data_IF_994774607782
#
_entry.id   IF_994774607782
#
_cell.length_a   1.000
_cell.length_b   1.000
_cell.length_c   1.000
_cell.angle_alpha   90.00
_cell.angle_beta   90.00
_cell.angle_gamma   90.00
#
_symmetry.space_group_name_H-M   'P 1'
#
loop_
_entity.id
_entity.type
_entity.pdbx_description
1 polymer ?
#
# COMPACT_ATOMS: atom_id res chain seq x y z
N UNK A 1 -25.83 16.32 -2.69
CA UNK A 1 -26.40 14.85 -2.39
C UNK A 1 -24.50 13.96 -1.89
N UNK A 2 -24.56 13.55 -0.33
CA UNK A 2 -23.29 13.14 0.24
C UNK A 2 -21.86 13.08 -0.45
N UNK A 3 -20.99 14.22 0.11
CA UNK A 3 -19.74 13.85 0.09
C UNK A 3 -19.14 12.89 0.45
N UNK A 4 -19.87 12.29 1.45
CA UNK A 4 -19.03 11.07 2.21
C UNK A 4 -18.82 9.83 2.09
N UNK A 5 -19.17 9.37 0.68
CA UNK A 5 -18.43 8.02 0.08
C UNK A 5 -17.26 8.08 -0.93
N UNK A 6 -16.88 9.46 -1.10
CA UNK A 6 -15.25 9.64 -1.46
C UNK A 6 -14.06 9.29 -0.91
N UNK A 7 -13.68 8.45 -1.25
CA UNK A 7 -12.30 8.46 -0.74
C UNK A 7 -11.53 9.54 -1.14
N UNK A 8 -11.00 10.94 -0.68
CA UNK A 8 -10.00 11.51 -0.77
C UNK A 8 -8.91 11.61 -0.26
N UNK A 9 -8.22 11.16 0.74
CA UNK A 9 -7.44 10.71 1.45
C UNK A 9 -6.29 9.20 1.34
N UNK A 10 -5.23 8.92 1.01
CA UNK A 10 -4.61 7.52 1.34
C UNK A 10 -3.13 8.11 2.43
N UNK A 11 -3.72 6.61 3.23
CA UNK A 11 -2.34 6.90 4.74
C UNK A 11 -1.56 5.68 4.19
N UNK A 12 -0.30 6.54 4.10
CA UNK A 12 0.92 5.59 3.88
C UNK A 12 1.91 5.18 4.92
N UNK A 13 1.58 3.96 5.74
CA UNK A 13 2.83 4.12 6.80
C UNK A 13 3.97 3.34 6.69
N UNK A 14 4.93 4.58 6.52
CA UNK A 14 6.01 4.50 6.13
C UNK A 14 7.56 4.73 7.31
N UNK A 15 6.98 4.26 8.40
CA UNK A 15 7.78 4.59 9.53
C UNK A 15 8.49 3.20 10.12
N UNK A 16 8.44 2.27 8.98
CA UNK A 16 9.24 0.79 9.45
C UNK A 16 10.47 0.84 9.47
N UNK A 17 11.49 0.10 10.09
CA UNK A 17 13.21 0.17 9.90
C UNK A 17 13.52 -1.02 9.23
N UNK A 18 12.67 -1.57 8.05
CA UNK A 18 13.20 -2.05 7.26
C UNK A 18 14.55 -3.38 7.13
N UNK A 19 14.40 -3.98 8.45
CA UNK A 19 15.45 -4.95 8.55
C UNK A 19 15.66 -6.27 7.87
N UNK A 20 14.78 -6.41 7.13
CA UNK A 20 14.69 -7.49 6.37
C UNK A 20 15.67 -7.20 5.20
N UNK A 21 15.71 -5.64 4.59
CA UNK A 21 16.78 -5.88 3.79
C UNK A 21 18.04 -4.84 4.02
N UNK A 22 18.70 -5.35 5.20
CA UNK A 22 19.60 -4.80 5.50
C UNK A 22 20.87 -5.58 4.74
N UNK A 23 22.22 -5.01 4.01
CA UNK A 23 22.39 -3.90 4.31
C UNK A 23 21.28 -2.24 3.79
N UNK A 24 20.93 -2.96 2.88
CA UNK A 24 20.64 -2.31 2.20
C UNK A 24 19.26 -0.15 2.65
N UNK A 25 18.98 -1.05 3.22
CA UNK A 25 17.96 -0.38 4.50
C UNK A 25 18.86 0.71 5.56
N UNK A 26 19.93 0.23 5.63
CA UNK A 26 20.59 0.92 6.50
C UNK A 26 21.08 2.83 6.83
N UNK A 27 20.57 3.06 5.66
CA UNK A 27 20.74 4.51 5.36
C UNK A 27 19.38 5.07 4.55
N UNK A 28 18.43 4.14 3.46
CA UNK A 28 17.72 4.47 3.01
C UNK A 28 16.66 3.82 3.31
N UNK A 29 15.36 4.72 3.35
CA UNK A 29 13.89 3.96 3.92
C UNK A 29 13.93 2.69 3.04
N UNK A 30 13.27 1.15 3.58
CA UNK A 30 12.86 0.59 2.60
C UNK A 30 11.62 0.73 1.80
N UNK A 31 11.16 1.49 1.55
CA UNK A 31 9.88 2.35 1.01
C UNK A 31 10.61 3.18 -0.36
N UNK A 32 11.83 3.38 -0.46
CA UNK A 32 12.76 3.62 -1.03
C UNK A 32 13.98 3.06 -2.10
N UNK A 33 13.68 1.69 -1.42
CA UNK A 33 14.18 0.80 -2.87
C UNK A 33 13.27 0.89 -4.50
N UNK A 34 14.08 0.82 -5.10
CA UNK A 34 13.95 1.17 -6.89
C UNK A 34 13.44 -0.24 -7.13
N UNK A 35 11.95 -0.30 -7.87
CA UNK A 35 11.87 -1.20 -8.93
C UNK A 35 12.31 -1.07 -10.28
N UNK A 36 13.21 -1.44 -10.92
CA UNK A 36 13.80 -0.89 -11.99
C UNK A 36 14.50 0.69 -11.56
N UNK A 37 13.25 1.52 -11.72
CA UNK A 37 13.80 3.25 -11.63
C UNK A 37 13.25 3.37 -11.10
N UNK A 38 11.90 3.28 -10.35
CA UNK A 38 11.10 4.10 -9.21
C UNK A 38 10.64 3.31 -8.15
N UNK A 39 10.80 4.18 -7.21
CA UNK A 39 10.79 3.74 -6.20
C UNK A 39 9.55 3.01 -5.54
N UNK A 40 9.45 2.04 -4.59
CA UNK A 40 8.00 1.40 -4.20
C UNK A 40 6.90 2.33 -3.41
N UNK A 41 7.20 3.21 -3.18
CA UNK A 41 6.37 4.34 -2.63
C UNK A 41 5.72 5.12 -3.71
N UNK A 42 6.28 5.26 -4.45
CA UNK A 42 5.67 6.32 -5.78
C UNK A 42 5.24 5.21 -6.43
N UNK A 43 5.32 3.69 -6.73
CA UNK A 43 4.13 2.88 -6.93
C UNK A 43 2.93 2.89 -6.39
N UNK A 44 2.93 2.92 -5.10
CA UNK A 44 1.88 3.03 -4.08
C UNK A 44 1.41 4.91 -4.10
N UNK A 45 1.67 5.88 -4.15
CA UNK A 45 0.91 6.67 -4.93
C UNK A 45 0.81 7.36 -5.73
N UNK A 46 1.12 6.62 -7.01
CA UNK A 46 0.77 6.99 -8.10
C UNK A 46 -0.62 5.97 -8.27
N UNK A 47 -0.74 4.65 -7.74
CA UNK A 47 -1.93 3.77 -7.43
C UNK A 47 -2.68 4.10 -7.13
N UNK A 48 -2.59 5.20 -5.96
CA UNK A 48 -3.73 6.02 -4.86
C UNK A 48 -4.30 7.25 -5.95
N UNK A 49 -3.25 8.12 -6.83
CA UNK A 49 -3.54 8.98 -7.33
C UNK A 49 -4.51 9.11 -8.43
N UNK A 50 -4.06 7.80 -9.39
CA UNK A 50 -4.87 7.06 -10.57
C UNK A 50 -6.53 6.70 -9.74
N UNK A 51 -6.55 6.28 -8.68
CA UNK A 51 -7.66 6.33 -8.00
C UNK A 51 -8.80 7.13 -7.81
N UNK A 52 -7.97 8.39 -8.22
CA UNK A 52 -8.74 9.59 -7.85
C UNK A 52 -8.74 10.60 -6.06
N UNK A 53 -7.96 10.11 -5.35
CA UNK A 53 -6.97 10.17 -4.29
C UNK A 53 -6.38 11.68 -4.81
N UNK A 54 -6.40 12.54 -4.22
CA UNK A 54 -5.15 13.75 -3.83
C UNK A 54 -4.64 14.28 -2.37
N UNK A 55 -5.19 13.82 -1.72
CA UNK A 55 -4.48 13.92 -0.34
C UNK A 55 -3.46 12.73 0.27
N UNK A 56 -1.89 12.56 0.03
CA UNK A 56 -1.21 11.89 0.27
C UNK A 56 -0.73 11.82 1.92
N UNK A 57 -1.39 10.78 2.93
CA UNK A 57 -0.97 10.88 4.07
C UNK A 57 0.56 9.95 4.47
N UNK A 58 1.59 10.51 4.95
CA UNK A 58 2.68 10.11 4.96
C UNK A 58 3.09 9.90 6.53
N UNK A 59 2.35 8.53 6.99
CA UNK A 59 3.00 8.21 8.56
C UNK A 59 4.35 7.81 8.65
N UNK A 60 5.23 8.82 9.18
CA UNK A 60 6.70 8.65 8.68
C UNK A 60 7.05 8.35 10.23
N UNK A 61 8.45 7.66 10.60
CA UNK A 61 9.39 6.97 11.30
C UNK A 61 10.11 8.13 11.63
N UNK A 62 11.37 7.84 12.11
CA UNK A 62 12.71 8.21 12.23
C UNK A 62 13.49 8.14 10.77
N UNK A 63 14.26 8.72 10.91
CA UNK A 63 15.14 8.63 9.05
C UNK A 63 14.54 8.19 8.27
N UNK A 64 13.52 9.10 7.89
CA UNK A 64 12.81 9.08 6.83
C UNK A 64 12.48 10.24 5.65
N UNK A 65 13.54 11.38 6.11
CA UNK A 65 13.42 12.32 4.91
C UNK A 65 13.27 12.18 3.61
N UNK A 66 13.97 10.67 2.94
CA UNK A 66 13.83 10.41 1.44
C UNK A 66 12.91 10.65 0.62
N UNK A 67 11.96 10.31 1.58
CA UNK A 67 10.21 9.78 1.35
C UNK A 67 9.66 11.26 1.25
N UNK A 68 10.43 12.28 1.79
CA UNK A 68 9.81 13.61 1.99
C UNK A 68 10.11 14.55 0.69
N UNK A 69 11.65 14.06 0.48
CA UNK A 69 12.79 14.97 -0.48
C UNK A 69 11.78 14.05 -1.89
N UNK A 70 11.68 13.23 -2.01
CA UNK A 70 11.28 12.18 -3.42
C UNK A 70 9.67 13.03 -3.41
N UNK A 71 9.22 13.33 -3.07
CA UNK A 71 7.79 13.97 -3.57
C UNK A 71 7.94 15.57 -3.45
N UNK A 72 9.03 16.62 -3.10
CA UNK A 72 8.95 17.59 -3.14
C UNK A 72 9.48 18.32 -4.14
N UNK A 73 9.80 19.51 -3.87
CA UNK A 73 10.50 20.25 -5.30
C UNK A 73 11.86 20.32 -5.34
N UNK A 74 12.89 19.44 -6.03
CA UNK A 74 13.75 19.33 -5.71
C UNK A 74 14.89 20.94 -6.85
N UNK A 75 14.59 21.83 -6.35
CA UNK A 75 14.95 23.06 -6.88
C UNK A 75 16.11 22.92 -7.28
N UNK A 76 17.36 22.43 -7.25
CA UNK A 76 18.50 22.30 -7.73
C UNK A 76 18.68 20.70 -8.70
N UNK A 77 18.04 19.93 -9.16
CA UNK A 77 17.96 19.28 -9.93
C UNK A 77 16.57 20.26 -10.98
N UNK A 78 15.79 20.30 -10.80
CA UNK A 78 15.01 20.91 -12.00
C UNK A 78 15.67 22.25 -12.70
N UNK A 79 16.60 22.96 -11.91
CA UNK A 79 17.12 24.08 -12.50
C UNK A 79 18.13 23.51 -13.42
N UNK A 80 19.06 22.50 -12.93
CA UNK A 80 20.41 21.69 -13.72
C UNK A 80 19.61 21.16 -15.06
N UNK A 81 18.25 20.41 -14.86
CA UNK A 81 17.82 20.04 -16.07
C UNK A 81 17.46 21.32 -17.08
N UNK A 82 16.72 22.38 -16.67
CA UNK A 82 16.07 23.30 -17.09
C UNK A 82 17.22 23.96 -17.99
N UNK A 83 18.53 24.33 -17.56
CA UNK A 83 19.39 25.07 -17.72
C UNK A 83 20.86 23.84 -19.03
N UNK A 84 20.24 22.96 -19.16
CA UNK A 84 20.97 21.63 -19.61
C UNK A 84 19.98 21.20 -20.80
N UNK A 85 18.71 21.72 -21.03
CA UNK A 85 18.08 21.57 -22.32
C UNK A 85 17.12 20.34 -22.09
N UNK A 86 17.23 19.77 -20.98
CA UNK A 86 16.89 18.58 -20.83
C UNK A 86 14.94 18.18 -20.37
N UNK A 87 14.00 18.73 -21.55
CA UNK A 87 12.66 18.91 -21.06
C UNK A 87 12.39 17.73 -20.36
N UNK A 88 12.10 16.10 -21.32
CA UNK A 88 11.42 15.33 -20.88
C UNK A 88 11.67 14.51 -19.68
N UNK A 89 13.01 15.15 -19.30
CA UNK A 89 13.26 14.62 -17.71
C UNK A 89 13.35 15.57 -17.24
N UNK A 90 13.03 16.64 -16.89
CA UNK A 90 12.58 17.79 -16.44
C UNK A 90 10.73 17.43 -16.00
N UNK A 91 10.06 17.06 -17.11
CA UNK A 91 8.78 16.82 -17.17
C UNK A 91 8.43 15.56 -16.19
N UNK A 92 9.32 14.34 -16.21
CA UNK A 92 9.21 13.28 -15.30
C UNK A 92 9.35 13.56 -14.00
N UNK A 93 10.62 14.19 -13.58
CA UNK A 93 11.19 14.64 -12.40
C UNK A 93 9.63 14.98 -11.73
N UNK A 94 9.05 16.61 -12.48
CA UNK A 94 7.86 17.32 -11.76
C UNK A 94 6.59 16.18 -11.75
N UNK A 95 6.44 15.52 -12.46
CA UNK A 95 5.13 14.07 -12.70
C UNK A 95 4.91 13.60 -11.67
N UNK A 96 5.99 13.75 -10.42
CA UNK A 96 6.25 12.94 -9.45
C UNK A 96 5.36 13.23 -8.53
N UNK A 97 4.77 14.45 -8.66
CA UNK A 97 4.19 15.30 -7.42
C UNK A 97 2.98 16.01 -8.12
N UNK A 98 1.78 15.60 -8.62
CA UNK A 98 1.33 16.48 -10.03
C UNK A 98 0.47 17.69 -8.95
N UNK A 99 0.30 18.81 -9.76
CA UNK A 99 0.04 20.24 -8.99
C UNK A 99 -1.77 19.96 -7.92
N UNK A 100 -2.19 19.09 -8.30
CA UNK A 100 -3.71 18.95 -7.91
C UNK A 100 -3.49 17.47 -6.46
N UNK A 101 -1.80 17.16 -6.34
CA UNK A 101 -1.69 16.47 -5.66
C UNK A 101 -1.17 17.40 -4.04
N UNK A 102 -1.59 16.82 -2.87
CA UNK A 102 -1.28 16.91 -1.74
C UNK A 102 -0.53 15.91 -0.93
N UNK A 103 0.94 16.26 -0.63
CA UNK A 103 1.61 15.34 0.58
C UNK A 103 1.43 16.23 1.72
N UNK A 104 1.07 14.81 3.24
CA UNK A 104 0.67 15.05 4.45
C UNK A 104 1.53 14.36 4.99
N UNK A 105 2.33 14.91 6.11
CA UNK A 105 3.29 14.32 6.85
C UNK A 105 3.08 14.14 8.23
N UNK A 106 2.73 12.83 8.95
CA UNK A 106 2.45 13.04 10.45
C UNK A 106 4.05 12.02 11.10
N UNK A 107 4.21 12.03 12.02
CA UNK A 107 5.43 11.28 12.82
C UNK A 107 4.87 9.83 13.76
N UNK A 108 5.36 9.12 13.19
CA UNK A 108 4.94 7.60 14.13
C UNK A 108 5.86 7.71 15.64
N UNK A 109 5.64 8.39 16.63
CA UNK A 109 6.56 8.21 17.67
C UNK A 109 7.40 7.00 17.86
N UNK A 110 6.92 6.02 17.93
CA UNK A 110 6.85 4.69 18.06
C UNK A 110 6.14 3.72 17.49
N UNK A 111 7.52 3.08 17.27
CA UNK A 111 6.72 1.70 16.30
C UNK A 111 6.17 0.82 17.56
N UNK A 112 4.90 0.78 17.27
CA UNK A 112 3.95 -0.07 18.05
C UNK A 112 2.75 -0.84 17.36
N UNK A 113 3.15 -1.00 16.13
CA UNK A 113 2.65 -1.58 15.06
C UNK A 113 1.37 -0.80 13.82
N UNK A 114 0.91 -1.40 13.39
CA UNK A 114 0.74 -1.28 11.90
C UNK A 114 -1.52 -0.31 12.45
N UNK A 115 -1.51 -0.61 13.26
CA UNK A 115 -2.83 -0.03 14.10
C UNK A 115 -2.61 1.14 14.76
N UNK A 116 -1.43 1.42 15.24
CA UNK A 116 -0.86 2.42 15.72
C UNK A 116 -0.39 3.86 14.71
N UNK A 117 0.13 3.20 13.74
CA UNK A 117 0.47 3.70 12.64
C UNK A 117 -0.76 4.77 11.78
N UNK A 118 -1.49 4.04 11.82
CA UNK A 118 -3.29 4.19 10.90
C UNK A 118 -3.55 5.51 12.28
N UNK A 119 -3.55 4.82 13.38
CA UNK A 119 -4.20 6.28 14.19
C UNK A 119 -3.25 7.64 14.18
N UNK A 120 -1.87 7.49 14.14
CA UNK A 120 -1.37 8.64 14.05
C UNK A 120 -1.57 9.89 13.35
N UNK A 121 -2.19 9.16 12.29
CA UNK A 121 -3.08 9.93 10.67
C UNK A 121 -4.41 10.27 11.24
N UNK A 122 -4.99 9.98 11.78
CA UNK A 122 -6.37 10.26 12.54
C UNK A 122 -6.42 11.96 12.82
N UNK A 123 -5.86 13.03 12.96
CA UNK A 123 -5.70 14.33 13.00
C UNK A 123 -6.12 14.87 11.36
N UNK A 124 -5.11 14.15 10.69
CA UNK A 124 -5.21 14.62 9.31
C UNK A 124 -6.36 14.29 8.75
N UNK A 125 -6.78 13.18 8.32
CA UNK A 125 -7.82 12.02 8.40
C UNK A 125 -9.44 12.83 8.69
N UNK A 126 -9.46 12.87 9.47
CA UNK A 126 -10.77 13.30 10.08
C UNK A 126 -11.68 12.04 10.28
N UNK A 127 -12.70 12.75 10.22
CA UNK A 127 -14.24 11.59 10.17
C UNK A 127 -14.88 11.71 8.49
N UNK A 128 -13.60 10.96 7.71
CA UNK A 128 -14.45 11.01 6.80
C UNK A 128 -13.85 9.51 6.08
N UNK A 129 -13.88 8.75 5.27
CA UNK A 129 -13.63 7.11 4.37
C UNK A 129 -12.36 7.66 4.20
N UNK A 130 -10.82 6.86 4.22
CA UNK A 130 -9.61 6.72 3.60
C UNK A 130 -9.07 5.38 3.32
N UNK A 131 -8.02 5.42 2.38
CA UNK A 131 -7.34 4.34 2.31
C UNK A 131 -6.10 4.11 2.73
N UNK A 132 -5.74 2.61 3.33
CA UNK A 132 -4.75 2.49 3.44
C UNK A 132 -3.67 1.81 2.35
N UNK A 133 -2.57 2.34 2.49
CA UNK A 133 -1.51 1.36 1.40
C UNK A 133 -0.50 1.36 1.92
N UNK A 134 0.09 -0.05 1.85
CA UNK A 134 1.21 -0.51 2.50
C UNK A 134 1.98 -0.74 1.26
N UNK A 135 3.56 0.26 0.97
CA UNK A 135 3.95 0.45 -0.21
C UNK A 135 4.85 -0.83 0.05
N UNK A 136 5.22 -1.69 0.53
CA UNK A 136 5.97 -2.82 0.34
C UNK A 136 4.83 -4.21 -0.46
N UNK A 137 3.62 -3.72 -0.55
CA UNK A 137 3.14 -4.65 -1.38
C UNK A 137 2.90 -3.81 -2.56
N UNK A 138 3.52 -4.07 -3.85
CA UNK A 138 3.36 -3.73 -5.14
C UNK A 138 2.66 -4.35 -5.46
N UNK A 139 1.70 -3.60 -5.91
CA UNK A 139 0.17 -4.30 -6.73
C UNK A 139 0.08 -3.48 -7.96
N UNK A 140 -0.46 -4.30 -9.19
CA UNK A 140 -0.53 -4.15 -10.39
C UNK A 140 -1.80 -4.16 -10.86
N UNK A 141 -2.60 -3.40 -11.75
CA UNK A 141 -3.77 -3.91 -12.30
C UNK A 141 -4.03 -5.21 -13.26
N UNK A 142 -4.84 -6.17 -14.07
CA UNK A 142 -4.85 -6.56 -15.15
C UNK A 142 -3.87 -5.71 -16.23
N UNK A 143 -3.16 -6.09 -17.20
CA UNK A 143 -3.13 -5.18 -18.56
C UNK A 143 -3.93 -4.58 -18.98
N UNK A 144 -3.76 -2.81 -19.08
CA UNK A 144 -4.54 -2.30 -19.90
C UNK A 144 -5.60 -1.77 -18.33
N UNK A 145 -6.30 -2.64 -17.77
CA UNK A 145 -7.38 -2.57 -16.79
C UNK A 145 -6.66 -1.65 -15.32
N UNK A 146 -7.54 -1.11 -14.61
CA UNK A 146 -7.56 -0.14 -13.06
C UNK A 146 -6.92 -0.76 -12.16
N UNK A 147 -5.78 -0.07 -11.83
CA UNK A 147 -5.03 -0.06 -10.60
C UNK A 147 -5.95 -1.09 -9.58
N UNK A 148 -5.91 -1.79 -8.31
CA UNK A 148 -6.09 -2.14 -7.53
C UNK A 148 -7.24 -1.18 -6.78
N UNK A 149 -6.49 -0.21 -5.84
CA UNK A 149 -6.67 1.23 -5.30
C UNK A 149 -7.89 1.63 -6.30
N UNK A 150 -8.05 1.86 -7.40
CA UNK A 150 -9.54 2.53 -8.28
C UNK A 150 -10.46 1.38 -8.31
N UNK A 151 -10.47 0.18 -8.52
CA UNK A 151 -11.11 -0.98 -8.15
C UNK A 151 -11.66 -0.86 -7.12
N UNK A 152 -11.24 -0.46 -5.78
CA UNK A 152 -11.82 -0.91 -4.16
C UNK A 152 -12.59 0.83 -4.16
N UNK A 153 -11.92 1.54 -4.56
CA UNK A 153 -12.94 3.11 -4.28
C UNK A 153 -13.93 3.02 -4.92
N UNK A 154 -13.85 1.99 -6.31
CA UNK A 154 -15.18 2.47 -6.76
C UNK A 154 -16.42 1.43 -6.24
N UNK A 155 -15.82 0.19 -5.73
CA UNK A 155 -16.39 -0.50 -5.08
C UNK A 155 -17.05 -0.03 -3.98
N UNK A 156 -16.25 0.98 -3.22
CA UNK A 156 -16.69 1.46 -2.01
C UNK A 156 -17.99 2.47 -2.06
N UNK A 157 -17.93 3.65 -3.11
CA UNK A 157 -18.84 4.80 -3.95
C UNK A 157 -20.03 3.91 -3.48
N UNK A 158 -20.09 2.61 -4.14
CA UNK A 158 -21.28 1.50 -4.08
C UNK A 158 -21.75 1.13 -2.86
N UNK A 159 -20.74 0.52 -1.87
CA UNK A 159 -21.14 -0.38 -0.63
C UNK A 159 -21.17 0.53 0.69
N UNK A 160 -20.43 1.48 0.78
CA UNK A 160 -20.34 2.42 1.36
C UNK A 160 -19.78 1.71 2.92
N UNK A 161 -19.04 0.72 2.73
CA UNK A 161 -18.77 0.57 3.83
C UNK A 161 -17.20 -0.74 3.56
N UNK A 162 -16.03 -0.56 4.43
CA UNK A 162 -14.93 -0.72 4.70
C UNK A 162 -14.26 -1.74 3.86
N UNK A 163 -13.55 -2.18 3.02
CA UNK A 163 -13.07 -2.81 2.37
C UNK A 163 -11.72 -3.38 2.47
N UNK A 164 -11.04 -4.80 2.28
CA UNK A 164 -9.97 -5.18 2.40
C UNK A 164 -9.77 -6.00 1.08
N UNK A 165 -8.31 -5.72 0.57
CA UNK A 165 -7.83 -6.31 -0.43
C UNK A 165 -7.32 -7.71 -0.34
N UNK A 166 -7.99 -8.80 -1.61
CA UNK A 166 -7.22 -10.17 -0.65
C UNK A 166 -7.35 -10.93 -1.86
N UNK A 167 -6.46 -11.85 -1.72
CA UNK A 167 -5.48 -13.07 -2.63
C UNK A 167 -5.48 -14.47 -1.90
N UNK A 168 -5.70 -15.23 -2.54
CA UNK A 168 -5.35 -16.19 -1.98
C UNK A 168 -3.94 -16.82 -1.73
N UNK A 169 -3.71 -17.44 -0.77
CA UNK A 169 -1.85 -17.76 -0.48
C UNK A 169 -1.93 -18.83 -0.45
N UNK A 170 -0.41 -20.05 -0.62
CA UNK A 170 -0.03 -20.63 -0.02
C UNK A 170 -0.77 -20.96 1.62
N UNK A 171 -0.95 -22.20 1.79
CA UNK A 171 -1.46 -23.05 3.05
C UNK A 171 -0.24 -21.82 4.21
N UNK A 172 1.15 -22.45 4.09
CA UNK A 172 2.03 -22.47 4.66
C UNK A 172 2.99 -20.81 4.74
N UNK A 173 1.88 -19.83 4.19
CA UNK A 173 2.27 -18.24 4.04
C UNK A 173 1.18 -17.86 4.69
N UNK A 174 0.33 -18.46 5.40
CA UNK A 174 -1.09 -18.05 6.36
C UNK A 174 -0.38 -16.81 7.23
N UNK A 175 0.63 -17.65 8.51
CA UNK A 175 1.41 -17.12 8.82
C UNK A 175 1.78 -15.61 8.79
N UNK A 176 1.62 -15.23 7.48
CA UNK A 176 2.77 -13.79 7.05
C UNK A 176 1.73 -13.01 7.05
N UNK A 177 0.04 -13.38 6.84
CA UNK A 177 -0.95 -12.68 6.48
C UNK A 177 -1.96 -12.44 7.48
N UNK A 178 -2.63 -11.41 7.94
CA UNK A 178 -4.07 -11.83 8.26
C UNK A 178 -5.12 -12.64 6.83
N UNK A 179 -6.15 -13.80 7.94
CA UNK A 179 -6.54 -14.28 7.28
C UNK A 179 -8.01 -13.86 7.16
N UNK A 180 -8.35 -14.20 6.28
CA UNK A 180 -10.38 -13.64 6.28
C UNK A 180 -11.23 -14.83 5.48
N UNK A 181 -12.37 -14.74 6.66
CA UNK A 181 -13.53 -15.93 5.96
C UNK A 181 -14.60 -15.52 5.90
N UNK A 182 -15.73 -15.61 4.79
CA UNK A 182 -16.51 -14.97 4.89
C UNK A 182 -17.14 -15.53 4.23
N UNK A 183 -18.89 -15.05 3.51
CA UNK A 183 -19.35 -15.38 2.52
C UNK A 183 -19.67 -14.89 1.65
N UNK A 184 -19.91 -15.69 0.54
CA UNK A 184 -19.87 -14.48 -1.00
C UNK A 184 -21.09 -13.39 -1.32
N UNK A 185 -20.80 -12.19 -1.20
CA UNK A 185 -21.55 -11.09 -1.24
C UNK A 185 -22.03 -9.92 -2.81
N UNK A 186 -21.78 -10.89 -3.87
CA UNK A 186 -21.99 -10.73 -5.11
C UNK A 186 -20.63 -10.07 -6.09
N UNK A 187 -20.29 -10.27 -7.01
CA UNK A 187 -19.06 -9.79 -8.10
C UNK A 187 -18.01 -10.22 -7.33
N UNK A 188 -17.03 -9.65 -6.94
CA UNK A 188 -15.98 -9.18 -6.74
C UNK A 188 -15.66 -9.79 -4.88
N UNK A 189 -16.85 -9.89 -3.92
CA UNK A 189 -17.20 -9.13 -2.54
C UNK A 189 -17.57 -10.31 -1.88
N UNK A 190 -16.75 -10.62 -0.69
CA UNK A 190 -17.13 -11.17 0.44
C UNK A 190 -17.22 -10.31 1.69
N UNK A 191 -18.12 -10.76 1.90
CA UNK A 191 -19.01 -10.39 3.85
C UNK A 191 -17.71 -10.87 4.31
N UNK A 192 -16.73 -10.65 5.67
CA UNK A 192 -16.21 -11.12 6.10
C UNK A 192 -17.18 -11.40 7.46
N UNK A 193 -17.07 -12.78 7.76
CA UNK A 193 -17.70 -13.35 9.24
C UNK A 193 -16.53 -13.25 10.52
N UNK A 194 -15.03 -13.66 9.75
CA UNK A 194 -13.99 -13.80 10.61
C UNK A 194 -12.67 -13.77 9.91
N UNK A 195 -11.48 -12.59 10.75
CA UNK A 195 -10.59 -12.31 10.22
C UNK A 195 -9.32 -12.94 11.40
N UNK A 196 -8.47 -13.06 11.34
CA UNK A 196 -7.28 -13.68 11.94
C UNK A 196 -5.91 -13.11 11.81
N UNK A 197 -5.13 -12.59 12.37
CA UNK A 197 -3.83 -11.80 12.34
C UNK A 197 -2.75 -13.18 12.54
N UNK A 198 -2.04 -13.79 11.43
CA UNK A 198 -0.81 -14.02 10.88
C UNK A 198 -1.25 -15.84 12.00
N UNK A 199 -2.71 -16.36 11.76
CA UNK A 199 -2.29 -18.11 12.08
C UNK A 199 -1.60 -19.06 11.57
N UNK A 200 -1.35 -19.55 12.52
CA UNK A 200 -0.38 -20.76 11.88
C UNK A 200 -1.37 -21.55 11.22
N UNK A 201 -1.32 -22.23 9.78
CA UNK A 201 -1.49 -23.01 9.07
C UNK A 201 -2.47 -24.02 9.28
N UNK A 202 -2.49 -24.74 10.39
CA UNK A 202 -3.58 -25.22 11.07
C UNK A 202 -4.98 -25.08 11.73
N UNK A 203 -4.72 -23.82 12.12
CA UNK A 203 -5.50 -22.76 12.52
C UNK A 203 -5.77 -21.92 11.86
N UNK A 204 -5.55 -21.75 10.33
CA UNK A 204 -6.29 -20.76 9.56
C UNK A 204 -7.53 -20.71 9.05
N UNK A 205 -7.96 -20.18 9.04
CA UNK A 205 -9.66 -20.43 8.72
C UNK A 205 -10.09 -20.34 7.35
N UNK A 206 -9.33 -19.53 6.38
CA UNK A 206 -8.88 -19.85 4.89
C UNK A 206 -7.55 -19.80 5.02
N UNK A 207 -8.01 -19.32 2.90
CA UNK A 207 -6.66 -19.53 2.37
C UNK A 207 -6.80 -17.68 2.18
N UNK A 208 -7.96 -16.82 1.87
CA UNK A 208 -7.91 -15.52 1.60
C UNK A 208 -7.21 -14.79 2.62
N UNK A 209 -6.00 -14.61 2.03
CA UNK A 209 -5.06 -13.48 2.98
C UNK A 209 -5.37 -12.00 2.63
N UNK A 210 -5.35 -11.08 3.44
CA UNK A 210 -5.45 -9.69 3.37
C UNK A 210 -3.45 -9.26 2.33
N UNK A 211 -4.57 -8.69 1.40
CA UNK A 211 -3.39 -7.52 1.26
C UNK A 211 -3.22 -6.26 1.40
N UNK A 212 -2.33 -5.12 1.18
CA UNK A 212 -1.86 -4.32 2.09
C UNK A 212 -2.54 -3.11 1.41
N UNK A 213 -4.03 -3.30 1.07
CA UNK A 213 -4.88 -2.40 0.59
C UNK A 213 -6.22 -2.49 1.41
N UNK A 214 -6.31 -1.08 1.66
CA UNK A 214 -7.88 -1.01 2.72
C UNK A 214 -8.39 0.09 2.48
N UNK A 215 -9.67 0.27 2.33
CA UNK A 215 -11.12 1.54 2.32
C UNK A 215 -11.25 1.60 3.61
N UNK A 216 -11.17 2.23 4.63
CA UNK A 216 -12.03 2.01 6.24
C UNK A 216 -12.93 3.15 6.07
N UNK A 217 -13.73 3.03 7.02
CA UNK A 217 -14.41 4.07 7.94
C UNK A 217 -13.91 4.69 8.43
N UNK A 218 -14.16 6.18 8.99
CA UNK A 218 -13.50 6.30 10.34
C UNK A 218 -13.78 5.78 11.60
N UNK A 219 -15.09 5.05 11.54
CA UNK A 219 -14.79 4.11 12.98
C UNK A 219 -14.00 3.36 13.45
N UNK A 220 -13.07 2.75 11.99
CA UNK A 220 -11.56 2.28 12.56
C UNK A 220 -10.96 2.68 13.71
N UNK A 221 -10.89 4.30 14.13
CA UNK A 221 -10.13 4.91 15.18
C UNK A 221 -10.20 4.73 16.24
N UNK A 222 -11.28 4.36 16.56
CA UNK A 222 -11.89 4.33 17.70
C UNK A 222 -11.92 2.94 18.17
N UNK A 223 -11.88 1.78 16.96
CA UNK A 223 -11.41 0.78 17.21
C UNK A 223 -10.00 0.66 17.72
N UNK A 224 -9.31 1.57 16.75
CA UNK A 224 -7.81 0.90 17.45
C UNK A 224 -7.44 1.41 18.59
N UNK A 225 -8.18 2.71 18.72
CA UNK A 225 -8.09 3.28 20.32
C UNK A 225 -8.28 2.34 21.62
N UNK A 226 -9.06 1.55 21.14
CA UNK A 226 -9.25 1.14 22.79
C UNK A 226 -8.86 -0.58 22.62
N UNK A 227 -8.51 -1.31 21.80
CA UNK A 227 -7.79 -2.54 21.88
C UNK A 227 -6.70 -2.16 22.40
N UNK A 228 -6.29 -3.71 22.65
CA UNK A 228 -5.05 -4.13 23.53
C UNK A 228 -3.97 -4.08 22.36
N UNK A 229 -2.66 -4.49 22.86
CA UNK A 229 -1.57 -4.81 22.15
C UNK A 229 -1.85 -6.07 21.76
N UNK A 230 -1.83 -7.14 20.51
CA UNK A 230 -2.07 -7.98 19.80
C UNK A 230 -0.99 -9.22 19.68
N UNK A 231 -0.58 -9.53 19.01
CA UNK A 231 0.23 -10.58 18.11
C UNK A 231 1.61 -9.63 18.04
N UNK A 232 2.73 -10.38 18.86
CA UNK A 232 4.11 -9.20 18.95
C UNK A 232 3.90 -8.21 19.88
N UNK A 233 3.37 -7.81 20.67
CA UNK A 233 2.81 -7.08 21.28
C UNK A 233 2.61 -5.65 20.61
N UNK A 234 2.21 -5.57 19.53
CA UNK A 234 2.08 -4.62 18.48
C UNK A 234 0.26 -4.38 18.52
N UNK A 235 -0.20 -3.26 18.17
CA UNK A 235 -1.25 -2.91 17.95
C UNK A 235 -1.32 -2.80 16.74
N UNK A 236 -2.63 -3.92 16.57
CA UNK A 236 -2.37 -4.64 14.71
C UNK A 236 -3.91 -4.21 14.39
N UNK A 237 -3.26 -3.71 12.82
CA UNK A 237 -4.79 -3.02 12.32
C UNK A 237 -6.15 -4.52 12.42
N UNK A 238 -5.63 -5.71 12.50
CA UNK A 238 -6.25 -6.45 12.18
C UNK A 238 -7.35 -6.97 13.06
N UNK A 239 -6.78 -6.45 14.44
CA UNK A 239 -7.77 -7.02 15.66
C UNK A 239 -8.82 -5.95 15.51
N UNK A 240 -8.35 -4.59 15.40
CA UNK A 240 -9.70 -3.18 14.91
C UNK A 240 -10.36 -3.32 14.00
N UNK A 241 -10.14 -4.57 12.97
CA UNK A 241 -11.20 -4.18 11.98
C UNK A 241 -11.97 -5.98 12.45
N UNK A 242 -11.32 -6.54 13.54
CA UNK A 242 -11.83 -7.75 13.59
C UNK A 242 -13.47 -6.79 14.88
N UNK A 243 -12.27 -5.38 15.82
CA UNK A 243 -13.71 -5.07 16.58
C UNK A 243 -14.66 -4.41 15.89
N UNK A 244 -14.69 -3.74 14.65
CA UNK A 244 -15.46 -2.83 13.73
C UNK A 244 -16.51 -3.79 13.37
N UNK A 245 -15.63 -5.10 12.70
CA UNK A 245 -17.18 -5.87 12.41
C UNK A 245 -17.82 -6.25 12.98
N UNK A 246 -18.06 -6.22 14.98
CA UNK A 246 -18.93 -6.33 15.76
C UNK A 246 -20.44 -5.00 16.10
N UNK A 247 -19.97 -4.26 14.76
CA UNK A 247 -20.69 -2.76 14.19
C UNK A 247 -21.03 -2.41 13.21
N UNK A 248 -20.06 -2.94 12.26
CA UNK A 248 -20.84 -2.98 10.71
C UNK A 248 -20.44 -3.85 9.82
N UNK A 249 -20.67 -4.24 8.79
CA UNK A 249 -20.01 -5.39 7.57
C UNK A 249 -18.83 -4.12 6.75
N UNK A 250 -18.01 -5.36 7.31
CA UNK A 250 -16.89 -5.32 6.25
C UNK A 250 -16.66 -6.43 5.46
N UNK A 251 -16.15 -6.19 4.09
CA UNK A 251 -15.91 -7.01 3.38
C UNK A 251 -14.72 -7.36 2.67
N UNK A 252 -14.13 -7.94 1.85
CA UNK A 252 -13.00 -8.39 1.30
C UNK A 252 -13.64 -8.59 0.06
N UNK A 253 -12.62 -8.59 -0.63
CA UNK A 253 -12.57 -7.69 -2.33
C UNK A 253 -11.39 -7.97 -2.46
N UNK A 254 -12.00 -9.58 -3.51
CA UNK A 254 -10.88 -10.14 -4.64
C UNK A 254 -10.47 -9.26 -6.04
N UNK A 255 -9.64 -8.36 -5.66
CA UNK A 255 -9.09 -7.79 -6.78
C UNK A 255 -8.94 -8.34 -8.21
N UNK A 256 -8.73 -7.79 -9.37
CA UNK A 256 -8.15 -8.19 -10.61
C UNK A 256 -7.00 -7.64 -10.51
N UNK A 257 -5.75 -8.16 -10.87
CA UNK A 257 -4.29 -7.80 -10.81
C UNK A 257 -3.71 -8.63 -10.16
N UNK A 258 -2.16 -8.42 -9.80
CA UNK A 258 -0.89 -8.95 -9.55
C UNK A 258 -0.24 -8.61 -8.20
N UNK A 259 0.12 -9.20 -7.57
CA UNK A 259 0.67 -8.40 -6.23
C UNK A 259 2.15 -8.92 -5.86
N UNK A 260 3.30 -8.31 -5.49
CA UNK A 260 4.70 -8.10 -4.98
C UNK A 260 4.76 -8.35 -3.80
N UNK A 261 5.18 -9.10 -3.01
CA UNK A 261 5.40 -8.68 -1.64
C UNK A 261 6.85 -8.46 -1.83
N UNK A 262 6.75 -7.27 -2.10
CA UNK A 262 8.18 -6.51 -1.97
C UNK A 262 8.48 -6.45 -0.37
N UNK A 263 8.37 -6.75 0.64
CA UNK A 263 8.81 -6.88 2.46
C UNK A 263 9.71 -7.95 2.16
N UNK A 264 9.78 -9.29 1.03
CA UNK A 264 10.12 -10.24 1.05
C UNK A 264 11.64 -9.63 0.00
N UNK A 265 13.14 -10.23 -0.07
CA UNK A 265 13.52 -10.07 -0.95
C UNK A 265 13.68 -10.72 -2.06
N UNK A 266 12.69 -12.09 -2.01
CA UNK A 266 12.28 -12.55 -3.01
C UNK A 266 11.08 -12.16 -4.37
N UNK A 267 10.10 -11.55 -3.50
CA UNK A 267 8.99 -10.61 -4.04
C UNK A 267 9.23 -9.79 -4.75
N UNK A 268 10.38 -8.71 -3.91
CA UNK A 268 11.50 -7.77 -4.64
C UNK A 268 11.93 -8.43 -5.74
N UNK A 269 13.08 -9.32 -5.94
CA UNK A 269 13.11 -9.45 -7.14
C UNK A 269 12.88 -10.09 -7.81
N UNK A 270 11.58 -10.42 -7.70
CA UNK A 270 10.18 -11.09 -8.53
C UNK A 270 9.50 -9.77 -9.48
N UNK A 271 9.55 -8.78 -8.49
CA UNK A 271 8.63 -7.40 -9.11
C UNK A 271 9.55 -7.06 -10.16
N UNK A 272 11.17 -6.57 -9.51
CA UNK A 272 11.90 -6.08 -10.56
C UNK A 272 11.99 -6.76 -12.33
N UNK A 273 12.59 -7.84 -11.97
CA UNK A 273 12.49 -8.62 -13.54
C UNK A 273 11.20 -8.60 -14.36
N UNK A 274 10.11 -8.83 -13.44
CA UNK A 274 8.74 -8.68 -14.51
C UNK A 274 8.54 -7.32 -14.68
N UNK A 275 8.82 -6.57 -14.19
CA UNK A 275 8.56 -4.65 -14.30
C UNK A 275 9.73 -4.27 -15.05
N UNK A 276 10.84 -4.73 -15.12
CA UNK A 276 12.01 -4.77 -15.81
C UNK A 276 11.41 -5.22 -17.48
N UNK A 277 10.82 -6.52 -17.52
CA UNK A 277 10.48 -6.81 -18.82
C UNK A 277 9.54 -5.78 -19.51
N UNK A 278 8.25 -5.31 -19.10
CA UNK A 278 7.53 -4.85 -19.74
C UNK A 278 7.91 -2.83 -19.46
N UNK A 279 9.04 -2.51 -18.99
CA UNK A 279 9.77 -1.59 -19.15
C UNK A 279 9.76 -0.79 -20.61
N UNK A 280 9.72 0.54 -20.40
CA UNK A 280 9.31 0.59 -22.30
C UNK A 280 10.99 0.82 -23.02
N UNK A 281 11.57 1.27 -22.19
CA UNK A 281 12.93 1.78 -22.33
C UNK A 281 14.39 -0.07 -22.29
N UNK A 282 14.23 -0.18 -21.35
CA UNK A 282 15.20 -1.54 -20.90
C UNK A 282 14.48 -2.47 -20.86
N UNK A 283 12.99 -3.04 -21.86
CA UNK A 283 12.44 -4.48 -21.60
C UNK A 283 12.67 -5.28 -22.78
N UNK A 284 13.02 -4.99 -23.87
CA UNK A 284 13.48 -5.74 -24.87
C UNK A 284 14.83 -6.45 -24.59
N UNK A 285 15.66 -5.17 -24.59
CA UNK A 285 17.35 -5.39 -24.19
C UNK A 285 17.82 -6.73 -23.15
N UNK A 286 16.28 -6.13 -21.85
CA UNK A 286 17.03 -7.08 -20.59
C UNK A 286 15.66 -8.14 -21.27
N UNK A 287 14.60 -8.46 -21.90
CA UNK A 287 14.46 -9.68 -22.20
C UNK A 287 15.66 -10.57 -22.81
N UNK A 288 16.34 -10.03 -23.82
CA UNK A 288 17.23 -10.74 -24.87
C UNK A 288 18.58 -11.11 -23.95
N UNK A 289 18.90 -10.26 -22.51
CA UNK A 289 19.85 -10.87 -21.90
C UNK A 289 19.43 -11.84 -21.07
N UNK A 290 18.16 -11.93 -20.55
CA UNK A 290 17.63 -12.97 -19.52
C UNK A 290 17.76 -13.97 -20.21
N UNK A 291 17.40 -14.42 -22.01
CA UNK A 291 17.59 -15.60 -22.69
C UNK A 291 18.76 -16.16 -22.72
N UNK A 292 19.90 -15.19 -22.95
CA UNK A 292 21.35 -16.03 -22.83
C UNK A 292 22.03 -16.47 -21.39
N UNK A 293 20.63 -16.45 -20.08
CA UNK A 293 21.64 -16.86 -19.22
C UNK A 293 20.93 -18.34 -19.11
N UNK A 294 22.16 -19.17 -18.37
CA UNK A 294 22.37 -20.70 -17.94
C UNK A 294 21.29 -20.78 -16.53
N UNK A 295 19.73 -20.84 -16.69
CA UNK A 295 19.21 -20.87 -15.54
C UNK A 295 18.86 -22.44 -15.22
#
# INVERSE_FOLDING_TARGET
>A
MSNQTRVRKAVFPVAGLGTRFLPATKASPKEMLPVVDKPLIQYAVEEAYEAGIRDMVFVTGRSKRAIEDHFDTSYELENELENAGKQAMLDLVRSVSPADMNCLFVRQPRSLGLGHAVLCAEPLVGNEPFAVILADDLMTGENGGPGVMAQMTAAFQKQGRSLLAVQEVPLEHTKRYGIVKGEPAGGPLMRIDEIVEKPAPEKAPSRMGVAGRYVLTPAIFDQIRNQPQGVGGEIQLTDAIERLMQHEAVYAFQYAGKRYDCGSKEGFLQATVELALQHPDVGDSFREYLKNLSL
#
